data_IF_714265933632
#
_entry.id   IF_714265933632
#
_cell.length_a   1.000
_cell.length_b   1.000
_cell.length_c   1.000
_cell.angle_alpha   90.00
_cell.angle_beta   90.00
_cell.angle_gamma   90.00
#
_symmetry.space_group_name_H-M   'P 1'
#
loop_
_entity.id
_entity.type
_entity.pdbx_description
1 polymer ?
#
# COMPACT_ATOMS: atom_id res chain seq x y z
N UNK A 1 -16.49 17.51 -59.46
CA UNK A 1 -16.43 18.31 -57.85
C UNK A 1 -16.58 18.47 -56.86
N UNK A 2 -15.39 17.96 -56.37
CA UNK A 2 -15.04 17.79 -54.90
C UNK A 2 -15.96 18.13 -53.97
N UNK A 3 -16.65 17.46 -53.12
CA UNK A 3 -17.21 17.79 -52.03
C UNK A 3 -16.72 17.62 -50.84
N UNK A 4 -16.13 18.79 -49.82
CA UNK A 4 -14.91 19.02 -49.04
C UNK A 4 -15.06 17.90 -47.80
N UNK A 5 -13.49 17.56 -47.62
CA UNK A 5 -13.30 16.96 -46.54
C UNK A 5 -13.56 17.13 -45.22
N UNK A 6 -14.66 16.46 -44.47
CA UNK A 6 -14.89 16.88 -43.13
C UNK A 6 -14.21 17.11 -42.33
N UNK A 7 -13.68 18.19 -41.38
CA UNK A 7 -12.55 18.82 -40.86
C UNK A 7 -12.74 17.27 -39.32
N UNK A 8 -11.32 16.52 -39.32
CA UNK A 8 -11.03 15.94 -38.32
C UNK A 8 -10.81 16.43 -37.12
N UNK A 9 -12.23 16.32 -36.37
CA UNK A 9 -11.79 16.54 -34.54
C UNK A 9 -10.81 15.64 -33.95
N UNK A 10 -9.59 16.45 -33.77
CA UNK A 10 -8.26 16.33 -33.63
C UNK A 10 -8.72 16.46 -32.06
N UNK A 11 -9.41 17.58 -31.33
CA UNK A 11 -9.14 18.04 -30.38
C UNK A 11 -9.80 17.37 -29.00
N UNK A 12 -10.24 15.92 -28.83
CA UNK A 12 -10.68 15.37 -27.97
C UNK A 12 -9.93 14.34 -27.14
N UNK A 13 -8.63 14.45 -27.44
CA UNK A 13 -7.77 13.23 -27.00
C UNK A 13 -7.33 14.07 -25.59
N UNK A 14 -7.47 15.48 -25.82
CA UNK A 14 -7.16 16.46 -24.29
C UNK A 14 -7.93 16.75 -23.09
N UNK A 15 -9.33 16.22 -23.40
CA UNK A 15 -10.14 16.12 -22.98
C UNK A 15 -9.94 14.81 -21.75
N UNK A 16 -9.87 13.40 -22.42
CA UNK A 16 -9.78 12.42 -22.21
C UNK A 16 -9.05 12.26 -20.45
N UNK A 17 -7.62 13.06 -20.83
CA UNK A 17 -6.34 12.49 -19.86
C UNK A 17 -6.83 13.77 -19.28
N UNK A 18 -7.04 14.68 -18.94
CA UNK A 18 -7.47 15.52 -17.72
C UNK A 18 -8.23 15.19 -16.81
N UNK A 19 -9.64 13.55 -17.11
CA UNK A 19 -10.27 13.37 -16.79
C UNK A 19 -9.61 12.30 -15.46
N UNK A 20 -8.67 11.79 -16.27
CA UNK A 20 -8.00 10.98 -15.80
C UNK A 20 -7.12 10.73 -14.77
N UNK A 21 -6.17 11.89 -14.47
CA UNK A 21 -6.03 12.52 -13.61
C UNK A 21 -6.22 13.12 -12.67
N UNK A 22 -7.88 13.61 -12.48
CA UNK A 22 -9.05 13.70 -11.57
C UNK A 22 -9.31 12.54 -11.17
N UNK A 23 -9.45 11.67 -11.83
CA UNK A 23 -9.37 10.47 -10.99
C UNK A 23 -8.44 9.77 -10.20
N UNK A 24 -7.47 9.96 -10.41
CA UNK A 24 -5.96 9.53 -9.58
C UNK A 24 -5.69 10.88 -8.30
N UNK A 25 -6.06 12.06 -8.81
CA UNK A 25 -6.30 12.79 -7.33
C UNK A 25 -7.59 12.11 -6.36
N UNK A 26 -8.62 12.18 -6.99
CA UNK A 26 -9.72 11.80 -5.93
C UNK A 26 -9.08 10.17 -5.40
N UNK A 27 -8.62 9.68 -6.00
CA UNK A 27 -8.90 8.15 -5.55
C UNK A 27 -7.79 8.39 -4.67
N UNK A 28 -6.55 9.18 -4.66
CA UNK A 28 -5.68 9.40 -3.95
C UNK A 28 -6.40 10.43 -2.31
N UNK A 29 -7.14 10.81 -2.32
CA UNK A 29 -8.11 11.46 -1.08
C UNK A 29 -8.50 11.09 -0.48
N UNK A 30 -9.56 10.41 -1.15
CA UNK A 30 -10.06 9.03 -0.69
C UNK A 30 -9.40 7.71 0.26
N UNK A 31 -8.32 7.54 -0.08
CA UNK A 31 -7.46 6.92 0.92
C UNK A 31 -6.92 6.94 2.11
N UNK A 32 -6.96 5.93 3.20
CA UNK A 32 -6.19 6.01 4.03
C UNK A 32 -4.72 6.08 3.96
N UNK A 33 -3.92 6.59 2.88
CA UNK A 33 -2.75 6.36 3.02
C UNK A 33 -2.22 7.62 3.66
N UNK A 34 -0.63 7.62 4.37
CA UNK A 34 -0.32 8.84 5.30
C UNK A 34 -0.23 10.37 4.82
N UNK A 35 0.01 11.41 5.04
CA UNK A 35 -0.17 12.45 4.63
C UNK A 35 0.96 13.15 4.26
N UNK A 36 2.08 12.82 4.64
CA UNK A 36 3.40 13.06 3.98
C UNK A 36 3.39 12.32 2.62
N UNK A 37 3.10 10.95 2.31
CA UNK A 37 3.21 9.82 1.39
C UNK A 37 1.77 10.75 0.11
N UNK A 38 0.42 10.76 0.75
CA UNK A 38 -0.07 11.41 -0.43
C UNK A 38 0.10 13.44 -0.53
N UNK A 39 0.79 13.88 -0.09
CA UNK A 39 1.61 15.03 -0.43
C UNK A 39 2.72 15.00 -1.74
N UNK A 40 3.25 13.95 -1.28
CA UNK A 40 4.71 13.62 -2.62
C UNK A 40 3.71 12.98 -4.11
N UNK A 41 2.89 12.58 -4.07
CA UNK A 41 1.93 11.92 -4.44
C UNK A 41 1.36 13.15 -5.86
N UNK A 42 0.45 13.81 -4.92
CA UNK A 42 -0.02 14.45 -5.50
C UNK A 42 1.06 15.80 -6.24
N UNK A 43 2.34 16.03 -5.36
CA UNK A 43 3.00 16.88 -6.18
C UNK A 43 3.61 16.09 -7.87
N UNK A 44 3.57 14.86 -7.57
CA UNK A 44 4.17 14.35 -8.90
C UNK A 44 2.41 14.46 -9.67
N UNK A 45 1.54 14.35 -9.52
CA UNK A 45 0.23 14.40 -9.85
C UNK A 45 -0.04 15.70 -10.62
N UNK A 46 0.17 16.65 -10.06
CA UNK A 46 0.00 18.34 -10.40
C UNK A 46 1.46 18.40 -11.37
N UNK A 47 2.33 17.44 -11.52
CA UNK A 47 3.42 17.22 -12.71
C UNK A 47 2.64 16.94 -13.86
N UNK A 48 2.00 15.57 -13.20
CA UNK A 48 1.44 15.35 -15.02
C UNK A 48 0.04 16.06 -15.28
N UNK A 49 -0.87 16.74 -14.76
CA UNK A 49 -1.62 17.96 -14.91
C UNK A 49 -1.17 18.98 -16.40
N UNK A 50 0.17 19.62 -15.66
CA UNK A 50 1.05 20.15 -16.55
C UNK A 50 1.40 19.36 -17.67
N UNK A 51 1.86 18.41 -17.77
CA UNK A 51 2.24 17.77 -19.07
C UNK A 51 1.55 17.69 -19.76
N UNK A 52 -0.19 17.48 -19.17
CA UNK A 52 -1.41 16.79 -19.86
C UNK A 52 -1.40 17.95 -21.11
N UNK A 53 -1.55 19.30 -20.32
CA UNK A 53 -2.32 20.36 -21.31
C UNK A 53 -1.40 20.45 -22.13
N UNK A 54 -0.47 19.94 -22.67
CA UNK A 54 0.49 19.78 -24.26
C UNK A 54 0.32 18.92 -24.77
N UNK A 55 -1.27 18.16 -24.64
CA UNK A 55 -1.48 16.96 -25.28
C UNK A 55 -0.18 15.78 -25.44
N UNK A 56 0.23 15.53 -24.36
CA UNK A 56 1.16 14.43 -24.60
C UNK A 56 1.09 13.31 -23.41
N UNK A 57 0.90 11.65 -23.86
CA UNK A 57 0.55 10.60 -23.20
C UNK A 57 2.07 10.59 -22.83
N UNK A 58 2.38 10.41 -21.44
CA UNK A 58 3.92 9.88 -21.07
C UNK A 58 4.25 8.66 -20.79
N UNK A 59 5.00 7.97 -20.51
CA UNK A 59 5.08 7.33 -19.71
C UNK A 59 5.57 7.51 -18.46
N UNK A 60 5.56 8.58 -17.87
CA UNK A 60 5.13 8.80 -16.36
C UNK A 60 3.92 8.79 -15.70
N UNK A 61 2.83 9.00 -16.94
CA UNK A 61 1.29 8.79 -16.48
C UNK A 61 1.31 7.30 -15.77
N UNK A 62 1.32 6.67 -16.80
CA UNK A 62 1.15 4.66 -16.23
C UNK A 62 1.80 4.57 -15.05
N UNK A 63 3.09 5.13 -15.17
CA UNK A 63 3.95 4.61 -13.79
C UNK A 63 2.83 5.64 -12.51
N UNK A 64 2.72 6.43 -12.42
CA UNK A 64 1.85 7.43 -11.46
C UNK A 64 0.52 6.50 -11.19
N UNK A 65 -0.08 6.41 -12.35
CA UNK A 65 -1.15 5.34 -12.09
C UNK A 65 -1.30 4.48 -11.47
N UNK A 66 -0.37 3.39 -11.93
CA UNK A 66 0.73 1.70 -11.42
C UNK A 66 0.60 2.38 -9.77
N UNK A 67 1.55 3.34 -9.15
CA UNK A 67 2.05 3.81 -8.43
C UNK A 67 1.29 3.82 -6.98
N UNK A 68 -0.32 5.14 -7.58
CA UNK A 68 -1.38 5.51 -6.84
C UNK A 68 -2.27 3.94 -7.02
N UNK A 69 -2.16 3.60 -7.71
CA UNK A 69 -2.88 1.72 -7.33
C UNK A 69 -2.62 0.92 -5.99
N UNK A 70 -0.72 1.06 -5.97
CA UNK A 70 -0.29 -0.33 -5.64
C UNK A 70 -0.72 0.69 -3.95
N UNK A 71 -0.13 2.34 -3.61
CA UNK A 71 -0.82 2.64 -2.45
C UNK A 71 -2.04 2.25 -1.57
N UNK A 72 -3.16 2.71 -2.55
CA UNK A 72 -4.41 2.91 -2.19
C UNK A 72 -5.26 1.31 -2.10
N UNK A 73 -4.38 0.14 -2.88
CA UNK A 73 -4.28 -0.96 -1.90
C UNK A 73 -4.00 -1.26 -0.75
N UNK A 74 -3.20 -0.61 -0.33
CA UNK A 74 -2.38 -1.11 1.26
C UNK A 74 -3.44 -0.78 2.29
N UNK A 75 -3.84 -1.31 3.02
CA UNK A 75 -4.80 -1.13 4.33
C UNK A 75 -4.25 -0.48 5.39
N UNK A 76 -3.72 1.10 4.71
CA UNK A 76 -3.13 1.66 6.08
C UNK A 76 -3.99 1.72 7.18
N UNK A 77 -3.42 1.66 8.44
CA UNK A 77 -3.92 2.05 9.43
C UNK A 77 -4.59 0.95 10.03
N UNK A 78 -5.42 -0.14 9.34
CA UNK A 78 -5.74 -1.52 10.16
C UNK A 78 -4.61 -2.59 10.31
N UNK A 79 -4.95 -2.77 11.41
CA UNK A 79 -3.61 -3.88 12.07
C UNK A 79 -4.49 -4.61 12.15
N UNK A 80 -4.10 -6.25 12.65
CA UNK A 80 -4.77 -7.34 13.38
C UNK A 80 -4.57 -7.22 14.78
N UNK A 81 -4.94 -7.66 15.14
CA UNK A 81 -5.10 -8.26 16.96
C UNK A 81 -4.33 -9.23 17.11
N UNK A 82 -2.74 -8.83 17.74
CA UNK A 82 -2.21 -10.32 17.46
C UNK A 82 -2.16 -11.40 18.99
N UNK A 83 -2.05 -12.65 18.52
CA UNK A 83 -3.11 -13.80 19.33
C UNK A 83 -1.40 -14.63 20.28
N UNK A 84 -1.06 -14.07 21.07
CA UNK A 84 -0.03 -14.50 21.95
C UNK A 84 -0.11 -15.95 23.00
N UNK A 85 -1.20 -16.34 22.96
CA UNK A 85 -1.37 -17.77 23.42
C UNK A 85 -0.99 -19.19 23.05
N UNK A 86 0.43 -19.53 23.94
CA UNK A 86 1.25 -20.25 23.45
C UNK A 86 0.38 -21.84 24.07
N UNK A 87 -0.34 -21.78 24.48
CA UNK A 87 -1.04 -23.19 24.96
C UNK A 87 -2.01 -23.35 23.61
N UNK A 88 -2.92 -22.17 23.29
CA UNK A 88 -3.73 -22.23 21.74
C UNK A 88 -2.37 -22.76 20.34
N UNK A 89 -1.79 -22.12 20.48
CA UNK A 89 -0.44 -22.01 19.58
C UNK A 89 0.08 -23.51 19.28
N UNK A 90 0.43 -24.28 21.02
CA UNK A 90 1.00 -25.71 20.49
C UNK A 90 0.14 -26.45 20.47
N UNK A 91 -1.49 -26.59 20.62
CA UNK A 91 -2.62 -26.76 20.18
C UNK A 91 -3.16 -27.12 18.88
N UNK A 92 -2.99 -26.21 18.26
CA UNK A 92 -3.08 -25.61 16.51
C UNK A 92 -1.99 -26.87 15.96
N UNK A 93 -0.84 -26.39 16.25
CA UNK A 93 0.01 -27.16 15.51
C UNK A 93 0.56 -28.66 15.63
N UNK A 94 0.16 -28.73 16.77
CA UNK A 94 0.10 -30.19 17.09
C UNK A 94 -0.87 -31.17 16.33
N UNK A 95 -2.68 -30.23 15.51
CA UNK A 95 -3.31 -30.72 15.17
C UNK A 95 -3.18 -30.99 13.93
N UNK A 96 -2.29 -29.39 13.31
CA UNK A 96 -1.89 -29.31 11.61
C UNK A 96 -0.73 -30.32 11.29
N UNK A 97 0.11 -30.26 11.89
CA UNK A 97 1.42 -30.86 12.08
C UNK A 97 1.43 -32.02 12.55
N UNK A 98 2.08 -33.19 12.22
CA UNK A 98 3.03 -34.39 13.09
C UNK A 98 4.59 -34.11 12.77
N UNK A 99 5.03 -34.61 14.36
CA UNK A 99 6.18 -34.19 14.53
C UNK A 99 6.71 -33.10 14.56
N UNK A 100 8.25 -32.88 13.97
CA UNK A 100 8.37 -31.50 14.25
C UNK A 100 8.72 -30.74 15.30
N UNK A 101 8.98 -31.64 16.25
CA UNK A 101 9.44 -31.19 18.02
C UNK A 101 10.14 -30.37 17.79
N UNK A 102 11.16 -30.33 17.60
CA UNK A 102 12.35 -29.44 17.61
C UNK A 102 12.23 -28.11 17.01
N UNK A 103 11.32 -27.96 16.32
CA UNK A 103 10.80 -26.65 15.38
C UNK A 103 9.71 -26.30 16.06
N UNK A 104 8.15 -26.94 16.84
CA UNK A 104 7.46 -26.56 17.38
C UNK A 104 8.46 -25.93 18.43
N UNK A 105 8.92 -26.20 19.30
CA UNK A 105 9.64 -25.69 20.39
C UNK A 105 10.08 -24.68 19.96
N UNK A 106 11.12 -24.10 19.09
CA UNK A 106 11.41 -22.67 18.61
C UNK A 106 10.70 -21.72 18.11
N UNK A 107 9.21 -22.52 17.73
CA UNK A 107 8.02 -21.44 17.41
C UNK A 107 7.41 -21.05 18.93
N UNK A 108 7.66 -21.90 19.61
CA UNK A 108 6.46 -21.85 20.96
C UNK A 108 7.61 -20.73 22.09
N UNK A 109 8.93 -20.77 21.85
CA UNK A 109 9.82 -20.19 22.60
C UNK A 109 9.99 -18.96 22.31
N UNK A 110 10.04 -18.10 20.46
CA UNK A 110 9.97 -17.07 19.77
C UNK A 110 8.60 -16.18 20.43
N UNK A 111 7.33 -17.49 20.53
CA UNK A 111 6.18 -16.57 20.96
C UNK A 111 5.96 -16.17 22.41
N UNK A 112 7.27 -16.88 23.07
CA UNK A 112 6.97 -16.65 24.76
C UNK A 112 8.27 -15.42 24.82
N UNK A 113 9.03 -15.26 23.90
CA UNK A 113 9.89 -13.71 23.81
C UNK A 113 8.68 -12.74 23.29
N UNK A 114 8.27 -12.91 22.65
CA UNK A 114 7.09 -11.93 22.19
C UNK A 114 5.96 -11.80 23.11
N UNK A 115 5.46 -12.51 23.83
CA UNK A 115 4.07 -12.41 24.64
C UNK A 115 5.04 -11.65 25.77
N UNK A 116 6.35 -12.03 26.51
CA UNK A 116 7.34 -10.84 27.19
C UNK A 116 7.29 -9.48 26.75
N UNK A 117 7.41 -9.37 25.55
CA UNK A 117 8.12 -8.14 25.40
C UNK A 117 6.67 -7.18 25.42
N UNK A 118 5.96 -7.68 24.84
CA UNK A 118 4.26 -7.26 24.80
C UNK A 118 3.77 -7.12 26.00
N UNK A 119 4.07 -8.09 27.25
CA UNK A 119 3.54 -7.64 28.57
C UNK A 119 4.78 -6.25 28.97
N UNK A 120 5.67 -5.85 28.91
CA UNK A 120 6.57 -4.69 28.83
C UNK A 120 7.25 -5.09 30.24
N UNK A 121 7.58 -6.61 29.96
CA UNK A 121 8.55 -6.70 31.47
C UNK A 121 9.80 -7.58 30.84
N UNK A 122 10.52 -6.91 29.36
CA UNK A 122 11.60 -7.43 28.61
C UNK A 122 12.54 -6.24 28.59
N UNK A 123 12.24 -5.29 29.06
CA UNK A 123 13.14 -3.41 29.35
C UNK A 123 13.53 -3.01 30.51
N UNK A 124 13.81 -4.13 31.97
CA UNK A 124 14.32 -3.64 32.87
C UNK A 124 15.82 -4.40 32.61
N UNK A 125 16.87 -4.53 32.25
CA UNK A 125 18.04 -5.11 31.90
C UNK A 125 18.41 -4.54 33.58
N UNK A 126 18.83 -4.64 34.79
CA UNK A 126 19.22 -4.71 36.05
C UNK A 126 20.87 -4.30 35.61
N UNK A 127 21.08 -3.00 35.17
CA UNK A 127 22.47 -2.46 35.55
C UNK A 127 23.03 -3.07 36.51
N UNK A 128 23.83 -3.80 36.46
CA UNK A 128 24.92 -4.30 37.35
C UNK A 128 25.52 -3.48 38.49
N UNK A 129 25.53 -3.86 39.75
CA UNK A 129 26.08 -3.43 40.39
C UNK A 129 27.38 -4.24 40.99
#
# INVERSE_FOLDING_TARGET
MNQPAQPNNINNAGGDFQEDIQLLERKLSTSNAPDPLKEEILRAVGRLSRIAKYGHYSTEFETIDKYVDWITRIPWGVTTNDNYDIDNAKAIMDSTHYGMETIKDLILDYLAVMQLQTKGLGNTVPEQA
#
